data_IF_338163863168
#
_entry.id   IF_338163863168
#
_cell.length_a   1.000
_cell.length_b   1.000
_cell.length_c   1.000
_cell.angle_alpha   90.00
_cell.angle_beta   90.00
_cell.angle_gamma   90.00
#
_symmetry.space_group_name_H-M   'P 1'
#
loop_
_entity.id
_entity.type
_entity.pdbx_description
1 polymer ?
#
# COMPACT_ATOMS: atom_id res chain seq x y z
N UNK A 1 4.67 -7.31 -31.67
CA UNK A 1 4.76 -6.40 -30.85
C UNK A 1 3.52 -6.90 -30.93
N UNK A 2 3.36 -6.65 -29.08
CA UNK A 2 2.10 -6.91 -28.23
C UNK A 2 1.38 -5.46 -28.29
N UNK A 3 0.09 -5.68 -28.88
CA UNK A 3 -1.01 -4.17 -29.14
C UNK A 3 -1.35 -4.31 -27.83
N UNK A 4 -2.48 -3.53 -27.11
CA UNK A 4 -3.03 -3.31 -25.72
C UNK A 4 -4.44 -3.91 -25.77
N UNK A 5 -4.76 -4.35 -27.14
CA UNK A 5 -5.89 -5.49 -27.19
C UNK A 5 -5.12 -6.78 -27.14
N UNK A 6 -4.23 -7.00 -27.74
CA UNK A 6 -3.64 -8.61 -27.20
C UNK A 6 -2.91 -8.94 -26.05
N UNK A 7 -2.62 -7.85 -25.33
CA UNK A 7 -2.69 -7.98 -23.70
C UNK A 7 -3.04 -8.08 -22.84
N UNK A 8 -4.70 -7.18 -23.42
CA UNK A 8 -5.65 -7.53 -22.27
C UNK A 8 -6.53 -8.78 -23.07
N UNK A 9 -6.90 -9.78 -24.04
CA UNK A 9 -7.08 -10.90 -24.28
C UNK A 9 -6.57 -11.68 -24.12
N UNK A 10 -4.46 -11.85 -24.00
CA UNK A 10 -3.77 -13.27 -23.43
C UNK A 10 -4.03 -12.68 -21.58
N UNK A 11 -4.14 -11.65 -21.12
CA UNK A 11 -4.83 -11.75 -19.88
C UNK A 11 -6.00 -12.28 -18.82
N UNK A 12 -7.40 -12.61 -20.17
CA UNK A 12 -8.25 -13.52 -20.06
C UNK A 12 -8.38 -14.82 -20.44
N UNK A 13 -6.81 -15.30 -21.16
CA UNK A 13 -6.78 -16.66 -21.43
C UNK A 13 -6.22 -17.51 -20.23
N UNK A 14 -6.82 -19.20 -20.72
CA UNK A 14 -6.51 -20.32 -19.59
C UNK A 14 -5.04 -20.52 -18.96
N UNK A 15 -3.94 -19.33 -20.16
CA UNK A 15 -2.60 -19.38 -19.02
C UNK A 15 -2.60 -18.46 -18.27
N UNK A 16 -3.63 -17.62 -17.71
CA UNK A 16 -3.48 -16.07 -16.56
C UNK A 16 -4.53 -16.81 -16.06
N UNK A 17 -5.22 -17.66 -15.56
CA UNK A 17 -6.52 -18.49 -14.75
C UNK A 17 -7.91 -17.64 -15.05
N UNK A 18 -8.04 -17.34 -16.50
CA UNK A 18 -9.03 -16.80 -16.82
C UNK A 18 -9.43 -15.72 -16.48
N UNK A 19 -8.47 -14.90 -16.08
CA UNK A 19 -8.77 -13.50 -15.69
C UNK A 19 -8.60 -13.48 -14.17
N UNK A 20 -8.61 -14.03 -13.61
CA UNK A 20 -8.56 -14.06 -12.23
C UNK A 20 -7.44 -13.31 -11.48
N UNK A 21 -6.28 -13.23 -12.35
CA UNK A 21 -5.18 -12.74 -11.68
C UNK A 21 -5.10 -11.37 -12.45
N UNK A 22 -6.36 -10.86 -13.25
CA UNK A 22 -6.84 -9.54 -13.69
C UNK A 22 -7.43 -8.72 -12.50
N UNK A 23 -8.43 -9.91 -12.36
CA UNK A 23 -9.24 -9.27 -11.22
C UNK A 23 -8.63 -8.75 -9.91
N UNK A 24 -7.98 -9.51 -9.39
CA UNK A 24 -6.98 -9.36 -8.04
C UNK A 24 -6.19 -7.99 -7.99
N UNK A 25 -5.44 -7.53 -9.42
CA UNK A 25 -4.96 -6.80 -9.80
C UNK A 25 -5.59 -5.52 -9.73
N UNK A 26 -6.98 -5.41 -10.05
CA UNK A 26 -7.96 -4.78 -10.21
C UNK A 26 -8.75 -4.22 -8.57
N UNK A 27 -9.02 -5.50 -7.83
CA UNK A 27 -8.83 -5.53 -6.94
C UNK A 27 -7.93 -4.89 -5.88
N UNK A 28 -7.19 -4.96 -5.93
CA UNK A 28 -5.63 -4.40 -4.88
C UNK A 28 -5.71 -3.13 -5.44
N UNK A 29 -5.70 -2.67 -6.76
CA UNK A 29 -5.90 -0.90 -7.22
C UNK A 29 -7.33 -0.36 -6.16
N UNK A 30 -8.32 -1.41 -6.48
CA UNK A 30 -9.39 -0.41 -5.63
C UNK A 30 -9.13 -0.58 -3.62
N UNK A 31 -8.57 -1.78 -3.48
CA UNK A 31 -8.15 -1.33 -2.37
C UNK A 31 -7.07 -0.30 -1.58
N UNK A 32 -6.77 -0.05 -2.58
CA UNK A 32 -5.17 0.59 -2.56
C UNK A 32 -5.86 2.57 -2.17
N UNK A 33 -7.33 2.49 -3.04
CA UNK A 33 -7.75 4.00 -2.87
C UNK A 33 -8.75 3.50 -1.88
N UNK A 34 -9.43 2.99 -1.57
CA UNK A 34 -10.14 2.63 -0.43
C UNK A 34 -9.24 2.95 1.00
N UNK A 35 -7.88 1.99 0.89
CA UNK A 35 -6.87 3.06 2.24
C UNK A 35 -6.56 4.02 1.83
N UNK A 36 -6.46 4.84 0.92
CA UNK A 36 -5.72 6.31 1.06
C UNK A 36 -7.12 6.95 1.34
N UNK A 37 -8.46 6.95 1.04
CA UNK A 37 -9.57 7.28 1.23
C UNK A 37 -10.05 7.54 2.76
N UNK A 38 -9.61 6.52 3.12
CA UNK A 38 -9.89 6.29 5.28
C UNK A 38 -8.76 7.09 4.94
N UNK A 39 -7.36 6.75 5.09
CA UNK A 39 -6.20 7.41 5.51
C UNK A 39 -6.90 8.95 5.36
N UNK A 40 -7.14 9.40 4.25
CA UNK A 40 -7.81 11.01 4.48
C UNK A 40 -8.37 11.51 5.58
N UNK A 41 -9.70 10.79 5.56
CA UNK A 41 -10.99 10.51 6.31
C UNK A 41 -10.50 10.76 7.85
N UNK A 42 -9.59 9.73 8.04
CA UNK A 42 -9.28 9.60 9.78
C UNK A 42 -8.24 10.71 9.84
N UNK A 43 -7.13 11.47 9.01
CA UNK A 43 -6.47 12.63 9.27
C UNK A 43 -7.72 13.55 8.90
N UNK A 44 -9.01 14.10 8.42
CA UNK A 44 -9.63 14.74 8.30
C UNK A 44 -10.39 14.83 9.57
N UNK A 45 -10.81 13.96 10.40
CA UNK A 45 -11.81 13.46 11.36
C UNK A 45 -11.01 14.08 12.58
N UNK A 46 -9.59 14.02 12.71
CA UNK A 46 -8.96 15.13 13.85
C UNK A 46 -7.26 14.61 13.94
N UNK A 47 -7.11 15.88 13.61
CA UNK A 47 -5.81 16.03 12.63
C UNK A 47 -4.76 16.44 13.83
N UNK A 48 -5.39 16.95 15.09
CA UNK A 48 -4.39 17.27 16.24
C UNK A 48 -4.31 15.95 17.22
N UNK A 49 -5.08 14.54 17.04
CA UNK A 49 -5.15 12.91 17.65
C UNK A 49 -3.74 12.49 17.38
N UNK A 50 -2.74 12.14 18.30
CA UNK A 50 -2.24 11.35 17.84
C UNK A 50 -1.99 10.14 16.81
N UNK A 51 -3.28 9.34 17.52
CA UNK A 51 -3.48 8.10 17.40
C UNK A 51 -4.20 8.29 16.21
N UNK A 52 -5.21 8.84 15.51
CA UNK A 52 -5.66 9.57 14.27
C UNK A 52 -4.64 9.65 12.96
N UNK A 53 -3.51 10.58 13.58
CA UNK A 53 -2.13 10.66 12.97
C UNK A 53 -1.40 9.41 12.40
N UNK A 54 -1.15 8.41 13.50
CA UNK A 54 -0.91 7.07 13.16
C UNK A 54 -1.53 6.32 12.47
N UNK A 55 -2.89 6.27 12.89
CA UNK A 55 -3.69 5.63 11.93
C UNK A 55 -3.73 5.62 10.58
N UNK A 56 -4.06 7.11 10.17
CA UNK A 56 -3.22 7.57 8.67
C UNK A 56 -2.18 7.40 7.98
N UNK A 57 -1.49 7.49 9.06
CA UNK A 57 -0.12 7.11 8.59
C UNK A 57 -0.13 5.52 8.11
N UNK A 58 -0.68 4.68 9.06
CA UNK A 58 -0.62 3.14 8.83
C UNK A 58 -1.14 2.86 7.59
N UNK A 59 -2.28 3.55 7.75
CA UNK A 59 -3.29 3.11 6.41
C UNK A 59 -2.41 3.68 5.40
N UNK A 60 -2.25 4.52 4.87
CA UNK A 60 -1.33 5.08 4.09
C UNK A 60 -0.16 4.28 3.83
N UNK A 61 0.56 3.86 4.26
CA UNK A 61 1.51 2.99 4.10
C UNK A 61 1.14 1.26 3.61
N UNK A 62 0.10 0.57 4.05
CA UNK A 62 -0.63 0.11 3.50
C UNK A 62 -1.30 0.02 2.28
N UNK A 63 -1.74 1.06 2.20
CA UNK A 63 -2.35 1.37 -0.06
C UNK A 63 -1.05 1.51 -0.51
N UNK A 64 -0.14 2.25 0.12
CA UNK A 64 1.24 2.17 -0.37
C UNK A 64 2.04 0.91 -1.21
N UNK A 65 1.47 -0.31 -0.59
CA UNK A 65 1.69 -1.72 -1.01
C UNK A 65 1.32 -2.06 -1.61
N UNK A 66 0.11 -1.80 -2.30
CA UNK A 66 -0.84 -2.42 -3.37
C UNK A 66 -0.63 -2.09 -4.25
N UNK A 67 0.21 -0.38 -4.79
CA UNK A 67 1.09 -0.61 -5.74
C UNK A 67 1.50 -1.48 -6.36
N UNK A 68 2.44 -2.47 -5.89
CA UNK A 68 3.14 -3.53 -6.60
C UNK A 68 1.84 -4.60 -7.56
N UNK A 69 0.83 -5.03 -6.87
CA UNK A 69 0.01 -5.16 -7.10
C UNK A 69 -1.00 -4.62 -8.31
N UNK A 70 -1.29 -3.40 -7.91
CA UNK A 70 -2.35 -2.83 -9.04
C UNK A 70 -1.34 -2.13 -10.06
N UNK A 71 -0.19 -2.13 -10.17
CA UNK A 71 0.38 -1.69 -11.59
C UNK A 71 0.34 -2.69 -12.32
N UNK A 72 0.33 -4.01 -12.63
CA UNK A 72 0.46 -4.91 -13.16
C UNK A 72 -1.08 -4.87 -14.18
N UNK A 73 -2.19 -3.68 -13.82
CA UNK A 73 -3.27 -3.38 -14.35
C UNK A 73 -2.66 -2.97 -15.50
N UNK A 74 -1.88 -2.45 -15.56
CA UNK A 74 -1.47 -1.27 -17.26
C UNK A 74 -0.91 -1.99 -17.72
N UNK A 75 -0.98 -2.18 -18.98
CA UNK A 75 -0.25 -2.87 -20.13
C UNK A 75 1.24 -2.89 -20.31
N UNK A 76 1.98 -3.99 -20.52
CA UNK A 76 3.57 -4.27 -20.58
C UNK A 76 3.73 -3.92 -22.16
N UNK A 77 3.89 -3.02 -22.99
CA UNK A 77 3.94 -3.17 -24.11
C UNK A 77 5.67 -2.36 -24.61
N UNK A 78 6.00 -2.68 -25.98
CA UNK A 78 7.18 -2.46 -26.04
C UNK A 78 7.36 -0.13 -26.39
N UNK A 79 6.16 0.10 -26.86
CA UNK A 79 6.05 1.64 -26.73
C UNK A 79 6.86 2.26 -25.33
N UNK A 80 6.57 1.65 -24.48
CA UNK A 80 6.45 1.91 -23.18
C UNK A 80 7.35 1.25 -21.89
N UNK A 81 8.53 0.56 -22.85
CA UNK A 81 9.35 0.07 -22.40
C UNK A 81 10.52 0.81 -21.47
N UNK A 82 10.83 1.80 -21.75
CA UNK A 82 11.61 2.93 -21.26
C UNK A 82 10.69 3.03 -19.78
N UNK A 83 9.29 3.08 -19.45
CA UNK A 83 8.60 3.57 -18.42
C UNK A 83 8.82 2.56 -17.56
N UNK A 84 8.41 0.73 -18.12
CA UNK A 84 8.35 -0.18 -17.59
C UNK A 84 10.35 -0.30 -16.86
N UNK A 85 11.36 -0.35 -17.20
CA UNK A 85 12.53 -0.29 -17.02
C UNK A 85 12.32 0.54 -15.77
N UNK A 86 11.97 1.59 -15.41
CA UNK A 86 12.26 2.68 -14.21
C UNK A 86 10.76 2.35 -13.19
N UNK A 87 9.73 2.11 -13.85
CA UNK A 87 8.86 1.64 -13.05
C UNK A 87 9.46 -0.02 -12.32
N UNK A 88 9.63 -0.73 -12.95
CA UNK A 88 10.14 -2.16 -12.36
C UNK A 88 10.99 -2.11 -11.40
N UNK A 89 12.11 -0.67 -11.46
CA UNK A 89 13.21 -0.45 -10.14
C UNK A 89 12.87 0.39 -8.81
N UNK A 90 12.15 0.80 -9.25
CA UNK A 90 11.21 1.98 -8.65
C UNK A 90 9.83 0.93 -7.54
N UNK A 91 9.59 0.06 -8.27
CA UNK A 91 8.30 -1.00 -7.97
C UNK A 91 9.01 -2.12 -6.72
N UNK A 92 10.25 -2.34 -7.16
CA UNK A 92 10.75 -3.20 -5.72
C UNK A 92 11.28 -2.34 -4.41
N UNK A 93 11.93 -1.33 -4.53
CA UNK A 93 12.62 -0.58 -3.70
C UNK A 93 11.69 -0.27 -3.12
N UNK A 94 10.85 0.56 -3.70
CA UNK A 94 9.53 1.32 -2.91
C UNK A 94 8.61 0.37 -1.70
N UNK A 95 7.98 -1.06 -2.85
CA UNK A 95 7.17 -2.15 -1.77
C UNK A 95 8.17 -2.31 -0.95
N UNK A 96 9.93 -2.47 -0.68
CA UNK A 96 9.97 -3.29 0.64
C UNK A 96 10.14 -2.08 1.61
N UNK A 97 10.54 -0.90 0.84
CA UNK A 97 10.56 0.45 1.96
C UNK A 97 9.36 0.55 3.07
N UNK A 98 8.11 0.05 1.87
CA UNK A 98 6.43 0.43 2.25
C UNK A 98 6.44 -0.94 3.64
N UNK A 99 6.85 -2.02 3.19
CA UNK A 99 6.57 -3.15 3.84
C UNK A 99 7.50 -3.09 5.52
N UNK A 100 9.20 -2.76 5.69
CA UNK A 100 9.91 -2.71 6.39
C UNK A 100 9.12 -1.16 7.01
N UNK A 101 8.34 0.04 6.70
CA UNK A 101 7.61 0.96 7.75
C UNK A 101 6.52 0.54 7.93
N UNK A 102 6.05 -0.28 6.98
CA UNK A 102 4.48 -1.06 7.70
C UNK A 102 4.56 -1.84 9.08
N UNK A 103 6.08 -2.46 8.95
CA UNK A 103 6.07 -3.72 10.18
C UNK A 103 6.85 -2.75 11.43
N UNK A 104 7.30 -1.38 11.39
CA UNK A 104 7.49 -0.57 12.67
C UNK A 104 6.11 -0.21 12.82
N UNK A 105 5.40 1.02 11.65
CA UNK A 105 4.21 0.93 12.51
C UNK A 105 3.24 0.37 13.13
N UNK A 106 3.26 -1.07 12.95
CA UNK A 106 2.75 -2.38 13.43
C UNK A 106 3.48 -2.68 15.10
N UNK A 107 4.82 -2.61 14.98
CA UNK A 107 5.46 -2.14 16.40
C UNK A 107 5.07 -1.51 17.55
N UNK A 108 5.12 0.21 16.66
CA UNK A 108 4.17 1.24 17.86
C UNK A 108 2.92 1.06 17.43
N UNK A 109 1.98 -0.53 17.29
CA UNK A 109 0.66 0.17 17.57
C UNK A 109 0.15 -0.10 19.17
N UNK A 110 0.82 -0.85 19.89
CA UNK A 110 0.79 -0.67 21.41
C UNK A 110 0.88 0.64 21.78
N UNK A 111 1.60 1.67 21.29
CA UNK A 111 2.15 2.92 22.08
C UNK A 111 0.68 3.70 22.06
N UNK A 112 0.01 3.69 20.89
CA UNK A 112 -1.23 4.41 20.50
C UNK A 112 -2.34 3.60 20.98
N UNK A 113 -2.10 2.40 21.35
CA UNK A 113 -3.91 1.74 21.70
C UNK A 113 -2.59 0.36 22.72
N UNK A 114 -3.57 0.58 23.52
CA UNK A 114 -3.68 -0.37 24.99
C UNK A 114 -4.17 -1.89 24.39
N UNK A 115 -2.83 -2.42 24.75
CA UNK A 115 -2.69 -3.98 24.62
C UNK A 115 -2.72 -4.41 25.78
N UNK A 116 -3.87 -5.68 26.23
CA UNK A 116 -3.22 -6.25 27.40
C UNK A 116 -1.68 -6.79 27.74
N UNK A 117 -0.92 -7.69 26.37
CA UNK A 117 0.20 -8.15 27.16
C UNK A 117 1.18 -6.97 27.08
N UNK A 118 1.04 -5.55 26.19
CA UNK A 118 2.14 -4.91 25.69
C UNK A 118 1.77 -3.20 26.84
N UNK A 119 0.80 -3.37 27.60
CA UNK A 119 0.45 -2.35 28.33
C UNK A 119 1.56 -1.24 28.51
N UNK A 120 3.13 -1.85 28.77
CA UNK A 120 3.87 -0.56 29.52
C UNK A 120 4.52 -0.08 28.22
N UNK A 121 4.17 0.04 27.06
CA UNK A 121 4.10 0.95 26.16
C UNK A 121 3.13 2.22 25.59
N UNK A 122 2.13 1.73 26.54
CA UNK A 122 1.19 2.76 26.13
C UNK A 122 1.44 4.17 27.50
N UNK A 123 2.63 4.72 27.16
CA UNK A 123 2.69 6.03 27.72
C UNK A 123 2.52 7.16 27.01
N UNK A 124 2.08 8.49 27.95
CA UNK A 124 1.85 9.49 26.68
C UNK A 124 3.58 10.43 26.23
N UNK A 125 4.69 10.00 26.71
CA UNK A 125 5.89 10.63 26.71
C UNK A 125 6.17 9.38 25.01
N UNK A 126 5.96 8.39 25.05
CA UNK A 126 6.44 7.46 23.87
C UNK A 126 5.35 7.75 22.84
N UNK A 127 4.20 8.29 22.88
CA UNK A 127 3.15 8.80 21.55
C UNK A 127 3.59 10.12 21.16
N UNK A 128 4.72 11.06 21.90
CA UNK A 128 4.87 12.20 21.51
C UNK A 128 6.06 12.27 20.63
N UNK A 129 7.10 11.35 21.06
CA UNK A 129 8.24 10.97 20.23
C UNK A 129 8.43 9.97 19.35
N UNK A 130 7.37 8.75 19.25
CA UNK A 130 7.07 8.11 18.28
C UNK A 130 7.43 8.56 16.84
N UNK A 131 6.59 10.12 17.00
CA UNK A 131 6.72 10.87 14.81
C UNK A 131 7.86 11.64 14.88
N UNK A 132 9.04 11.57 15.44
CA UNK A 132 10.48 12.40 15.52
C UNK A 132 10.80 11.23 15.29
N UNK A 133 11.14 10.17 14.56
CA UNK A 133 11.95 9.13 13.94
C UNK A 133 11.32 8.87 12.32
#
# INVERSE_FOLDING_TARGET
MTTVSEFYSRAFSPELFFGLRMAINIGSLLVMFWLFALAYLVWRADSKSLQNRFIATLLAVEGFKCIWIAMDVLPYIPEWNSFWVVAWKIKFDFFFSMQIAAIFLYFCFPIYYRIRGLGFMYRPVLQKHAYYL
#
